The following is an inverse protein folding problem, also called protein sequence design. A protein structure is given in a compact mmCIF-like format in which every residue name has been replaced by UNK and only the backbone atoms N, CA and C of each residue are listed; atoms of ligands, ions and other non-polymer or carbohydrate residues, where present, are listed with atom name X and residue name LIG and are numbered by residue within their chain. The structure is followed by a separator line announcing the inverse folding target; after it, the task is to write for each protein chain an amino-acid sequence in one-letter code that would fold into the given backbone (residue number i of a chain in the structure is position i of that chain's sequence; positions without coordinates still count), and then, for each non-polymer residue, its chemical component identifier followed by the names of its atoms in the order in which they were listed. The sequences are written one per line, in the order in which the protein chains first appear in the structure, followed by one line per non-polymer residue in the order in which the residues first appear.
data_IF_437582084838
#
_entry.id   IF_437582084838
#
_cell.length_a   1.000
_cell.length_b   1.000
_cell.length_c   1.000
_cell.angle_alpha   90.00
_cell.angle_beta   90.00
_cell.angle_gamma   90.00
#
_symmetry.space_group_name_H-M   'P 1'
#
loop_
_entity.id
_entity.type
_entity.pdbx_description
1 polymer ?
#
# COMPACT_ATOMS: atom_id res chain seq x y z
N UNK A 1 5.04 -23.06 29.40
CA UNK A 1 5.83 -22.03 29.26
C UNK A 1 4.62 -20.98 28.89
N UNK A 2 4.79 -19.60 29.99
CA UNK A 2 4.17 -18.71 30.40
C UNK A 2 4.74 -17.84 29.12
N UNK A 3 4.04 -16.88 28.76
CA UNK A 3 4.62 -15.90 27.86
C UNK A 3 5.03 -14.65 28.77
N UNK A 4 6.49 -14.08 28.57
CA UNK A 4 6.61 -12.71 29.58
C UNK A 4 6.03 -11.65 29.87
N UNK A 5 5.56 -11.05 31.03
CA UNK A 5 4.92 -10.36 31.13
C UNK A 5 5.17 -8.79 30.59
N UNK A 6 6.21 -8.30 30.29
CA UNK A 6 6.26 -7.70 28.89
C UNK A 6 6.01 -7.68 28.14
N UNK A 7 5.59 -9.14 27.01
CA UNK A 7 5.34 -9.24 26.13
C UNK A 7 3.83 -9.05 25.91
N UNK A 8 3.07 -9.74 27.03
CA UNK A 8 1.49 -9.52 27.35
C UNK A 8 1.84 -8.09 27.63
N UNK A 9 2.23 -7.45 28.28
CA UNK A 9 1.96 -5.86 28.17
C UNK A 9 1.79 -5.30 27.19
N UNK A 10 2.72 -5.41 26.00
CA UNK A 10 2.94 -5.09 24.83
C UNK A 10 1.96 -5.09 23.90
N UNK A 11 0.90 -6.48 23.50
CA UNK A 11 0.51 -7.26 23.17
C UNK A 11 -1.25 -6.42 23.37
N UNK A 12 -1.34 -6.18 25.25
CA UNK A 12 -2.65 -5.55 25.27
C UNK A 12 -2.72 -3.85 25.00
N UNK A 13 -1.08 -3.52 25.21
CA UNK A 13 -1.06 -1.96 25.00
C UNK A 13 -1.87 -1.77 23.34
N UNK A 14 -1.03 -2.88 22.31
CA UNK A 14 -1.69 -1.98 20.50
C UNK A 14 -2.97 -2.74 20.65
N UNK A 15 -3.61 -3.29 20.99
CA UNK A 15 -4.59 -3.90 20.63
C UNK A 15 -5.74 -3.71 21.73
N UNK A 16 -7.36 -3.21 20.86
CA UNK A 16 -8.53 -2.05 21.47
C UNK A 16 -9.28 -3.05 22.33
N UNK A 17 -9.16 -4.69 21.80
CA UNK A 17 -9.71 -5.34 22.69
C UNK A 17 -9.62 -6.71 22.70
N UNK A 18 -9.15 -7.27 23.90
CA UNK A 18 -8.98 -8.59 24.31
C UNK A 18 -9.84 -9.54 24.50
N UNK A 19 -9.85 -10.67 24.04
CA UNK A 19 -10.51 -11.72 24.55
C UNK A 19 -10.06 -12.40 25.99
N UNK A 20 -11.07 -12.11 27.07
CA UNK A 20 -10.51 -12.60 28.69
C UNK A 20 -10.22 -14.11 28.54
N UNK A 21 -11.07 -14.93 27.64
CA UNK A 21 -10.85 -16.42 27.02
C UNK A 21 -9.81 -16.73 26.59
N UNK A 22 -9.17 -15.93 25.94
CA UNK A 22 -7.53 -16.51 25.16
C UNK A 22 -6.78 -16.40 26.67
N UNK A 23 -6.97 -15.09 27.31
CA UNK A 23 -5.25 -14.55 28.54
C UNK A 23 -5.57 -15.26 29.54
N UNK A 24 -7.28 -16.16 30.06
CA UNK A 24 -7.62 -16.70 30.95
C UNK A 24 -6.91 -18.24 31.12
N UNK A 25 -6.50 -18.51 30.05
CA UNK A 25 -5.92 -19.78 29.97
C UNK A 25 -4.34 -19.72 30.05
N UNK A 26 -3.53 -18.57 29.93
CA UNK A 26 -2.31 -18.55 30.01
C UNK A 26 -1.58 -18.48 31.00
N UNK A 27 -2.05 -17.65 32.02
CA UNK A 27 -1.46 -17.62 33.12
C UNK A 27 -2.63 -16.70 34.34
N UNK A 28 -2.26 -17.72 35.57
CA UNK A 28 -3.21 -16.78 36.50
C UNK A 28 -2.48 -15.09 36.93
N UNK A 29 -1.79 -15.06 36.66
CA UNK A 29 -1.06 -13.57 36.83
C UNK A 29 -2.37 -12.68 35.93
N UNK A 30 -2.21 -13.43 34.26
CA UNK A 30 -2.83 -12.94 33.48
C UNK A 30 -4.86 -12.51 33.09
N UNK A 31 -5.12 -13.24 33.96
CA UNK A 31 -6.78 -12.93 34.33
C UNK A 31 -6.97 -11.65 35.17
N UNK A 32 -6.04 -11.18 35.90
CA UNK A 32 -5.77 -9.63 36.85
C UNK A 32 -6.17 -8.37 35.59
N UNK A 33 -4.96 -8.83 34.71
CA UNK A 33 -4.49 -7.54 33.78
C UNK A 33 -5.76 -7.71 32.97
N UNK A 34 -6.79 -8.52 32.05
CA UNK A 34 -7.20 -8.69 31.04
C UNK A 34 -8.62 -8.60 31.45
N UNK A 35 -9.10 -8.36 32.71
CA UNK A 35 -10.67 -7.56 32.92
C UNK A 35 -11.06 -6.45 32.15
N UNK A 36 -11.34 -6.76 30.66
CA UNK A 36 -12.45 -5.64 30.36
C UNK A 36 -12.05 -5.58 28.68
N UNK A 37 -10.99 -6.45 28.10
CA UNK A 37 -10.37 -6.12 26.60
C UNK A 37 -10.74 -7.58 26.30
N UNK A 38 -11.85 -7.55 24.98
CA UNK A 38 -11.31 -8.83 24.12
C UNK A 38 -11.11 -8.58 23.01
N UNK A 39 -9.81 -9.43 22.72
CA UNK A 39 -9.13 -9.71 21.51
C UNK A 39 -10.04 -11.06 20.53
N UNK A 40 -9.98 -10.80 19.04
CA UNK A 40 -10.40 -11.75 18.46
C UNK A 40 -8.96 -12.65 18.73
N UNK A 41 -9.02 -14.07 18.52
CA UNK A 41 -7.93 -15.06 18.57
C UNK A 41 -6.73 -14.73 17.31
N UNK A 42 -7.62 -14.35 16.60
CA UNK A 42 -6.67 -14.09 14.98
C UNK A 42 -6.28 -12.60 15.24
N UNK A 43 -6.41 -11.57 16.17
CA UNK A 43 -5.69 -10.53 15.95
C UNK A 43 -4.16 -10.78 16.55
N UNK A 44 -4.18 -11.66 18.03
CA UNK A 44 -3.16 -12.17 18.25
C UNK A 44 -1.71 -12.48 17.26
N UNK A 45 -2.22 -13.41 16.59
CA UNK A 45 -1.59 -14.15 15.85
C UNK A 45 -1.02 -13.06 14.67
N UNK A 46 -1.68 -12.14 14.30
CA UNK A 46 -1.55 -11.02 13.10
C UNK A 46 -0.74 -10.06 13.73
N UNK A 47 -0.84 -9.78 15.05
CA UNK A 47 0.22 -8.59 15.76
C UNK A 47 1.37 -9.56 16.04
N UNK A 48 1.47 -10.54 16.33
CA UNK A 48 2.40 -11.41 16.59
C UNK A 48 3.33 -11.64 15.16
N UNK A 49 3.18 -11.72 14.25
CA UNK A 49 3.36 -11.90 13.17
C UNK A 49 4.14 -10.54 12.29
N UNK A 50 3.23 -9.58 12.80
CA UNK A 50 3.87 -8.39 12.75
C UNK A 50 4.99 -7.78 13.22
N UNK A 51 5.09 -7.95 14.48
CA UNK A 51 6.64 -7.28 15.30
C UNK A 51 7.64 -8.66 15.45
N UNK A 52 7.28 -9.93 14.71
CA UNK A 52 8.45 -10.77 14.75
C UNK A 52 8.24 -11.44 16.11
N UNK A 53 7.63 -11.51 16.82
CA UNK A 53 7.39 -12.56 17.80
C UNK A 53 6.66 -13.99 17.49
N UNK A 54 7.90 -15.00 16.98
CA UNK A 54 7.76 -16.26 16.65
C UNK A 54 7.39 -17.41 18.06
N UNK A 55 8.09 -16.73 18.91
CA UNK A 55 7.37 -17.78 20.23
C UNK A 55 6.55 -16.95 20.53
N UNK A 56 5.34 -16.61 20.35
CA UNK A 56 4.04 -15.72 20.56
C UNK A 56 3.41 -17.01 19.65
N UNK A 57 3.61 -16.76 18.29
CA UNK A 57 2.73 -17.49 17.48
C UNK A 57 2.72 -19.20 17.75
N UNK A 58 4.39 -19.60 18.28
CA UNK A 58 4.36 -20.99 18.56
C UNK A 58 3.13 -21.45 19.90
N UNK A 59 3.56 -20.36 20.59
CA UNK A 59 2.65 -20.63 22.15
C UNK A 59 1.01 -21.07 21.14
N UNK A 60 0.47 -19.72 20.46
CA UNK A 60 -0.79 -19.33 19.92
C UNK A 60 -1.01 -20.64 19.38
N UNK A 61 -0.36 -21.38 18.89
CA UNK A 61 -0.17 -22.75 17.57
C UNK A 61 -0.52 -23.47 18.57
N UNK A 62 0.44 -23.50 19.84
CA UNK A 62 -0.31 -24.93 20.97
C UNK A 62 -1.73 -24.74 21.55
N UNK A 63 -2.44 -23.74 21.74
CA UNK A 63 -3.49 -23.52 21.52
C UNK A 63 -4.50 -23.59 21.44
N UNK A 64 -4.06 -23.72 19.94
CA UNK A 64 -5.10 -23.78 18.77
C UNK A 64 -5.84 -22.53 18.48
N UNK A 65 -5.11 -21.24 18.74
CA UNK A 65 -5.46 -19.95 18.35
C UNK A 65 -5.59 -19.97 16.58
N UNK A 66 -6.88 -19.82 16.36
CA UNK A 66 -7.03 -19.77 15.02
C UNK A 66 -6.16 -18.59 14.17
N UNK A 67 -5.52 -18.80 12.96
CA UNK A 67 -4.82 -17.71 12.27
C UNK A 67 -5.98 -18.05 10.24
N UNK A 68 -5.25 -16.86 10.09
CA UNK A 68 -5.66 -16.37 8.70
C UNK A 68 -4.68 -15.63 8.27
N UNK A 69 -4.85 -15.88 6.72
CA UNK A 69 -4.12 -15.30 5.63
C UNK A 69 -3.51 -13.35 5.70
N UNK A 70 -4.35 -13.46 6.74
CA UNK A 70 -3.39 -11.97 7.36
C UNK A 70 -1.95 -12.03 8.24
N UNK A 71 -2.21 -13.42 8.92
CA UNK A 71 -1.15 -13.64 9.66
C UNK A 71 -0.20 -13.54 8.59
N UNK A 72 0.56 -14.44 8.01
CA UNK A 72 1.11 -14.41 6.86
C UNK A 72 1.43 -12.88 6.16
N UNK A 73 0.46 -12.20 5.82
CA UNK A 73 0.40 -11.02 4.85
C UNK A 73 1.27 -9.84 6.47
N UNK A 74 0.81 -10.00 7.71
CA UNK A 74 1.40 -9.21 8.45
C UNK A 74 3.03 -9.58 8.34
N UNK A 75 3.25 -10.75 8.04
CA UNK A 75 4.92 -11.08 8.16
C UNK A 75 5.82 -10.59 7.00
N UNK A 76 4.71 -10.66 5.96
CA UNK A 76 5.75 -10.49 4.89
C UNK A 76 5.77 -9.31 4.38
N UNK A 77 4.66 -8.36 5.02
CA UNK A 77 4.42 -7.03 5.13
C UNK A 77 5.79 -6.52 5.79
N UNK A 78 6.58 -6.74 7.16
CA UNK A 78 7.43 -6.23 7.82
C UNK A 78 8.26 -7.13 7.60
N UNK A 79 8.98 -7.82 6.83
CA UNK A 79 10.12 -8.58 6.32
C UNK A 79 10.70 -10.05 6.93
N UNK A 80 9.32 -10.54 7.60
CA UNK A 80 9.78 -11.35 9.11
C UNK A 80 9.60 -12.83 8.50
N UNK A 81 10.97 -13.17 7.14
CA UNK A 81 11.14 -14.06 6.67
C UNK A 81 10.86 -15.77 7.49
N UNK A 82 11.33 -15.73 8.63
CA UNK A 82 11.63 -16.38 9.59
C UNK A 82 10.09 -16.78 9.85
N UNK A 83 9.50 -15.90 10.79
CA UNK A 83 7.64 -16.12 11.03
C UNK A 83 7.39 -16.46 9.87
N UNK A 84 7.11 -15.88 8.33
CA UNK A 84 6.90 -16.13 7.40
C UNK A 84 6.61 -17.82 7.29
N UNK A 85 7.83 -18.37 7.16
CA UNK A 85 8.49 -19.49 6.82
C UNK A 85 7.60 -20.27 7.94
N UNK A 86 7.86 -19.76 9.38
CA UNK A 86 7.42 -21.31 9.81
C UNK A 86 5.66 -20.94 10.10
N UNK A 87 4.76 -20.18 10.07
CA UNK A 87 3.46 -19.83 9.96
C UNK A 87 3.28 -20.69 8.67
N UNK A 88 3.82 -20.93 7.45
CA UNK A 88 3.50 -21.47 6.61
C UNK A 88 3.62 -23.35 6.39
N UNK A 89 4.66 -23.06 7.01
CA UNK A 89 4.64 -24.90 7.62
C UNK A 89 3.64 -25.47 8.56
N UNK A 90 3.37 -24.44 9.51
CA UNK A 90 2.32 -25.13 10.53
C UNK A 90 0.74 -24.79 9.53
N UNK A 91 0.50 -24.54 8.05
CA UNK A 91 -0.92 -24.74 7.57
C UNK A 91 -1.40 -23.60 7.63
N UNK A 92 -0.89 -22.29 7.71
CA UNK A 92 -1.65 -20.84 7.82
C UNK A 92 -1.63 -20.87 6.43
N UNK A 93 -2.94 -19.99 6.03
CA UNK A 93 -3.13 -19.88 4.75
C UNK A 93 -2.60 -18.48 4.17
N UNK A 94 -2.38 -18.32 2.69
CA UNK A 94 -2.01 -16.86 2.12
C UNK A 94 -2.70 -17.04 1.09
N UNK A 95 -2.46 -15.41 0.66
CA UNK A 95 -2.84 -15.43 -0.74
C UNK A 95 -2.09 -13.96 -1.66
N UNK A 96 -2.15 -13.43 -2.63
CA UNK A 96 -2.24 -12.79 -3.41
C UNK A 96 -1.01 -11.33 -2.46
N UNK A 97 -1.84 -11.34 -1.39
CA UNK A 97 -1.79 -9.78 -0.15
C UNK A 97 0.01 -10.35 0.06
N UNK A 98 0.06 -11.46 0.26
CA UNK A 98 1.12 -11.63 0.59
C UNK A 98 2.77 -10.96 0.06
N UNK A 99 2.47 -11.49 -1.41
CA UNK A 99 3.56 -11.01 -2.02
C UNK A 99 3.21 -9.74 -2.28
N UNK A 100 2.36 -9.08 -2.39
CA UNK A 100 1.79 -7.19 -3.03
C UNK A 100 2.20 -6.84 -1.81
N UNK A 101 2.49 -6.86 -0.49
CA UNK A 101 2.56 -5.50 0.74
C UNK A 101 4.25 -6.22 0.71
N UNK A 102 4.76 -7.49 0.75
CA UNK A 102 5.78 -7.73 0.50
C UNK A 102 6.72 -7.02 -0.38
N UNK A 103 6.12 -6.93 -1.51
CA UNK A 103 6.81 -6.18 -2.85
C UNK A 103 6.36 -4.30 -2.58
N UNK A 104 5.79 -4.06 -1.82
CA UNK A 104 4.88 -2.78 -1.27
C UNK A 104 6.75 -2.39 -0.52
N UNK A 105 6.98 -2.64 0.91
CA UNK A 105 7.95 -2.53 1.39
C UNK A 105 9.49 -3.11 1.10
N UNK A 106 9.98 -3.49 -0.11
CA UNK A 106 11.02 -3.91 -0.52
C UNK A 106 11.29 -4.96 -0.25
N UNK A 107 10.71 -6.02 0.91
CA UNK A 107 11.40 -7.35 1.29
C UNK A 107 11.44 -8.32 0.12
N UNK A 108 12.38 -8.22 -0.39
CA UNK A 108 12.82 -9.21 -1.95
C UNK A 108 12.99 -10.35 -1.45
N UNK A 109 13.63 -11.02 -0.55
CA UNK A 109 14.18 -12.35 0.29
C UNK A 109 12.37 -12.73 0.74
N UNK A 110 11.54 -11.97 1.51
CA UNK A 110 10.75 -12.67 1.47
C UNK A 110 9.67 -13.14 0.06
N UNK A 111 9.79 -11.89 -0.23
CA UNK A 111 9.70 -12.63 -2.19
C UNK A 111 9.64 -13.41 -2.82
N UNK A 112 11.19 -13.84 -2.79
CA UNK A 112 11.83 -14.77 -3.68
C UNK A 112 11.51 -16.07 -2.74
N UNK A 113 11.41 -16.07 -1.85
CA UNK A 113 10.80 -17.72 -0.20
C UNK A 113 9.32 -17.57 -1.06
N UNK A 114 8.45 -16.80 -0.99
CA UNK A 114 7.04 -16.72 -1.06
C UNK A 114 6.78 -17.39 -2.40
N UNK A 115 7.57 -17.22 -3.38
CA UNK A 115 7.20 -17.62 -4.87
C UNK A 115 8.11 -18.95 -4.84
N UNK A 116 9.12 -19.24 -4.40
CA UNK A 116 9.32 -20.47 -4.43
C UNK A 116 8.61 -21.31 -3.63
N UNK A 117 7.19 -21.20 -3.38
CA UNK A 117 6.91 -22.10 -2.31
C UNK A 117 5.40 -21.56 -2.88
N UNK A 118 5.35 -21.14 -4.17
CA UNK A 118 3.80 -21.14 -4.92
C UNK A 118 2.59 -20.05 -4.07
N UNK A 119 3.36 -18.86 -3.62
CA UNK A 119 2.25 -18.13 -3.42
C UNK A 119 1.81 -17.37 -4.27
N UNK A 120 0.52 -16.83 -4.25
CA UNK A 120 0.06 -16.24 -5.82
C UNK A 120 0.24 -14.93 -5.86
N UNK A 121 0.22 -14.31 -6.80
CA UNK A 121 0.49 -13.02 -7.53
C UNK A 121 -0.21 -12.08 -8.38
N UNK A 122 -0.33 -11.30 -8.29
CA UNK A 122 -1.14 -11.22 -9.63
C UNK A 122 -0.64 -9.03 -9.54
N UNK A 123 -0.98 -8.22 -10.55
CA UNK A 123 -0.99 -7.35 -11.21
C UNK A 123 -0.67 -6.04 -9.89
N UNK A 124 -1.31 -6.03 -8.73
CA UNK A 124 -1.18 -5.56 -7.84
C UNK A 124 0.03 -5.44 -7.31
N UNK A 125 0.82 -6.75 -6.96
CA UNK A 125 2.45 -6.64 -6.22
C UNK A 125 3.10 -5.98 -7.27
N UNK A 126 2.80 -6.01 -8.71
CA UNK A 126 3.86 -4.76 -9.43
C UNK A 126 2.96 -3.32 -9.27
N UNK A 127 2.18 -3.31 -8.98
CA UNK A 127 1.45 -1.70 -8.70
C UNK A 127 1.99 -1.25 -7.51
N UNK A 128 1.94 -1.89 -6.11
CA UNK A 128 2.38 -1.82 -5.22
C UNK A 128 4.06 -1.56 -4.87
N UNK A 129 4.68 -2.36 -5.37
CA UNK A 129 6.46 -1.99 -5.68
C UNK A 129 6.39 -0.80 -6.49
N UNK A 130 5.41 -0.71 -7.54
CA UNK A 130 5.70 0.98 -8.54
C UNK A 130 5.24 2.38 -7.28
N UNK A 131 3.96 2.30 -6.97
CA UNK A 131 3.87 2.99 -5.48
C UNK A 131 4.70 3.38 -4.44
N UNK A 132 5.54 2.30 -3.91
CA UNK A 132 6.57 2.71 -3.42
C UNK A 132 8.15 3.04 -3.40
N UNK A 133 7.69 2.96 -4.80
CA UNK A 133 9.68 3.52 -5.03
C UNK A 133 10.36 2.34 -5.10
N UNK A 134 9.93 1.08 -4.91
CA UNK A 134 10.52 -0.13 -5.08
C UNK A 134 11.42 -1.12 -6.42
N UNK A 135 12.28 0.11 -7.10
CA UNK A 135 12.49 -0.47 -8.66
C UNK A 135 13.19 -1.59 -8.71
N UNK A 136 14.05 -2.17 -7.75
CA UNK A 136 14.65 -3.15 -7.80
C UNK A 136 14.05 -4.77 -7.58
N UNK A 137 12.81 -4.25 -6.54
CA UNK A 137 11.38 -5.07 -6.52
C UNK A 137 10.79 -5.32 -7.40
N UNK A 138 10.68 -4.17 -8.35
CA UNK A 138 9.75 -4.40 -9.53
C UNK A 138 10.15 -4.75 -10.67
N UNK A 139 11.58 -4.81 -10.86
CA UNK A 139 12.31 -5.15 -11.71
C UNK A 139 12.40 -6.79 -11.79
N UNK A 140 12.79 -7.62 -10.15
CA UNK A 140 12.59 -8.81 -10.11
C UNK A 140 11.70 -9.83 -10.13
N UNK A 141 10.28 -8.87 -9.97
CA UNK A 141 9.14 -9.78 -9.96
C UNK A 141 8.59 -9.81 -11.54
N UNK A 142 8.96 -8.60 -12.50
CA UNK A 142 9.06 -8.54 -13.99
C UNK A 142 9.93 -9.36 -14.54
N UNK A 143 10.90 -9.92 -14.43
CA UNK A 143 11.92 -11.28 -14.73
C UNK A 143 11.18 -12.00 -14.46
N UNK A 144 10.30 -12.10 -12.83
CA UNK A 144 9.79 -13.66 -12.88
C UNK A 144 8.47 -13.76 -13.44
N UNK A 145 7.96 -12.70 -14.27
CA UNK A 145 6.76 -13.00 -14.88
C UNK A 145 5.52 -12.20 -14.38
N UNK A 146 5.44 -11.68 -13.48
CA UNK A 146 4.37 -10.98 -12.19
C UNK A 146 3.99 -9.90 -13.80
N UNK A 147 2.32 -9.95 -13.66
CA UNK A 147 1.72 -9.36 -14.64
C UNK A 147 1.93 -8.07 -14.12
N UNK A 148 1.60 -7.02 -14.80
CA UNK A 148 1.39 -5.78 -14.49
C UNK A 148 0.58 -5.10 -15.60
N UNK A 149 -0.22 -3.61 -15.16
CA UNK A 149 -1.57 -3.08 -15.72
C UNK A 149 -1.13 -1.72 -15.76
N UNK A 150 -2.21 -0.77 -16.12
CA UNK A 150 -1.67 0.77 -16.00
C UNK A 150 -1.87 1.11 -14.58
N UNK A 151 -2.33 0.24 -13.90
CA UNK A 151 -2.12 0.87 -12.60
C UNK A 151 -0.50 0.51 -11.96
N UNK A 152 0.35 0.07 -12.67
CA UNK A 152 1.82 -0.16 -11.97
C UNK A 152 2.31 1.60 -12.47
N UNK A 153 1.88 1.80 -13.64
CA UNK A 153 2.01 3.41 -14.11
C UNK A 153 1.59 4.82 -13.33
N UNK A 154 -0.11 4.52 -12.89
CA UNK A 154 -0.80 5.25 -12.41
C UNK A 154 -0.43 5.70 -10.90
N UNK A 155 0.01 4.63 -9.79
CA UNK A 155 0.65 3.92 -9.13
C UNK A 155 2.14 5.10 -8.80
N UNK A 156 2.94 4.51 -9.71
CA UNK A 156 4.10 5.56 -9.83
C UNK A 156 4.11 7.28 -9.95
N UNK A 157 3.08 7.59 -10.87
CA UNK A 157 3.14 8.38 -10.91
C UNK A 157 2.26 9.91 -9.89
N UNK A 158 1.33 8.50 -8.86
CA UNK A 158 1.11 8.71 -7.71
C UNK A 158 2.17 9.44 -6.86
N UNK A 159 3.02 8.66 -6.61
CA UNK A 159 4.04 9.34 -5.60
C UNK A 159 5.02 9.87 -6.37
N UNK A 160 5.04 10.37 -7.35
CA UNK A 160 6.49 10.88 -8.35
C UNK A 160 7.49 10.21 -8.41
N UNK A 161 6.97 9.08 -8.38
CA UNK A 161 8.50 8.00 -8.81
C UNK A 161 8.61 7.93 -10.39
N UNK A 162 9.49 8.94 -11.21
CA UNK A 162 9.41 9.20 -12.59
C UNK A 162 10.61 7.86 -12.56
N UNK A 163 11.94 7.73 -12.56
CA UNK A 163 12.70 6.99 -12.87
C UNK A 163 11.57 5.21 -12.42
N UNK A 164 11.00 5.23 -12.11
CA UNK A 164 10.56 3.63 -11.88
C UNK A 164 9.28 4.06 -13.41
N UNK A 165 8.52 5.21 -13.80
CA UNK A 165 7.72 5.43 -14.78
C UNK A 165 8.34 4.92 -16.33
N UNK A 166 9.73 5.76 -16.52
CA UNK A 166 10.66 5.37 -17.38
C UNK A 166 10.66 4.22 -17.21
N UNK A 167 11.68 3.46 -16.65
CA UNK A 167 11.70 2.02 -16.85
C UNK A 167 10.41 1.05 -17.17
N UNK A 168 9.43 1.10 -16.41
CA UNK A 168 8.65 0.74 -16.63
C UNK A 168 7.64 0.78 -18.12
N UNK A 169 7.69 2.01 -18.62
CA UNK A 169 7.41 2.08 -20.02
C UNK A 169 8.48 1.52 -21.50
N UNK A 170 10.30 1.77 -21.04
CA UNK A 170 10.83 0.82 -21.31
C UNK A 170 10.47 -0.51 -21.49
N UNK A 171 10.05 -1.29 -20.65
CA UNK A 171 9.77 -2.39 -20.59
C UNK A 171 8.08 -3.06 -21.22
N UNK A 172 7.65 -1.64 -21.82
CA UNK A 172 6.58 -2.40 -22.05
C UNK A 172 5.14 -2.20 -21.27
N UNK A 173 5.34 -1.43 -19.98
CA UNK A 173 4.10 -1.32 -19.08
C UNK A 173 2.67 -0.37 -20.35
N UNK A 174 2.11 -0.60 -19.84
CA UNK A 174 0.94 0.07 -20.36
C UNK A 174 0.75 1.23 -19.37
N UNK A 175 0.14 2.53 -19.72
CA UNK A 175 -0.42 3.03 -19.12
C UNK A 175 -1.82 4.04 -19.99
N UNK A 176 -2.19 5.22 -19.26
CA UNK A 176 -3.86 5.77 -19.57
C UNK A 176 -4.09 6.94 -18.60
N UNK A 177 -4.93 7.09 -18.64
CA UNK A 177 -5.34 8.92 -18.01
C UNK A 177 -5.04 8.93 -16.91
N UNK A 178 -5.55 7.63 -16.17
CA UNK A 178 -5.43 7.51 -14.94
C UNK A 178 -3.61 8.27 -14.15
N UNK A 179 -2.85 8.15 -15.28
CA UNK A 179 -1.28 8.86 -15.05
C UNK A 179 -0.83 9.77 -14.67
N UNK A 180 -1.76 10.69 -15.79
CA UNK A 180 -1.63 11.53 -15.97
C UNK A 180 -2.45 12.43 -14.69
N UNK A 181 -3.52 11.89 -14.32
CA UNK A 181 -4.53 12.60 -13.27
C UNK A 181 -3.89 12.27 -12.08
N UNK A 182 -3.24 11.39 -11.79
CA UNK A 182 -2.83 11.03 -10.50
C UNK A 182 -1.01 11.98 -10.50
N UNK A 183 -0.68 12.04 -11.21
CA UNK A 183 0.61 12.96 -11.06
C UNK A 183 0.20 14.66 -10.66
N UNK A 184 -1.05 14.61 -11.95
CA UNK A 184 -1.65 16.21 -11.43
C UNK A 184 -2.38 16.31 -9.40
N UNK A 185 -2.75 14.65 -9.57
CA UNK A 185 -3.19 14.59 -7.79
C UNK A 185 -1.98 15.25 -6.70
N UNK A 186 -1.21 14.83 -7.13
CA UNK A 186 0.00 15.15 -5.64
C UNK A 186 0.71 15.55 -6.40
N UNK A 187 0.78 16.87 -7.26
CA UNK A 187 1.13 18.30 -7.74
C UNK A 187 2.90 17.44 -8.32
N UNK A 188 3.27 16.46 -8.71
CA UNK A 188 3.75 16.22 -9.34
C UNK A 188 4.42 16.39 -11.00
N UNK A 189 4.74 17.48 -10.99
CA UNK A 189 5.08 18.42 -12.35
C UNK A 189 5.54 17.77 -13.08
N UNK A 190 6.73 17.32 -13.03
CA UNK A 190 8.48 16.56 -13.64
C UNK A 190 7.55 15.55 -14.32
N UNK A 191 6.67 14.51 -13.34
CA UNK A 191 6.31 13.36 -13.62
C UNK A 191 5.48 13.82 -14.77
N UNK A 192 4.41 14.68 -14.83
CA UNK A 192 3.15 15.13 -15.64
C UNK A 192 4.13 15.37 -17.07
N UNK A 193 4.90 16.15 -16.85
CA UNK A 193 5.84 17.09 -18.26
C UNK A 193 6.45 15.54 -19.03
N UNK A 194 6.63 14.77 -18.40
CA UNK A 194 7.71 13.21 -18.79
C UNK A 194 6.60 12.49 -19.39
N UNK A 195 5.55 12.13 -18.79
CA UNK A 195 4.48 11.14 -19.45
C UNK A 195 3.87 12.19 -20.39
N UNK A 196 3.24 13.62 -20.41
CA UNK A 196 3.31 14.16 -21.77
C UNK A 196 3.66 13.77 -23.23
N UNK A 197 5.34 14.59 -22.05
CA UNK A 197 6.10 14.45 -23.66
C UNK A 197 6.50 12.25 -24.64
N UNK A 198 6.42 11.68 -23.68
CA UNK A 198 5.63 10.50 -24.19
C UNK A 198 4.64 10.00 -24.51
N UNK A 199 3.76 10.82 -24.91
CA UNK A 199 1.93 10.47 -25.91
C UNK A 199 1.63 9.86 -24.45
N UNK A 200 1.10 10.12 -23.66
CA UNK A 200 0.15 9.64 -22.17
C UNK A 200 -0.62 10.52 -22.66
N UNK A 201 -2.15 9.68 -22.79
CA UNK A 201 -2.96 10.58 -23.06
C UNK A 201 -3.80 11.32 -21.38
N UNK A 202 -4.22 12.36 -21.24
CA UNK A 202 -5.37 13.13 -20.63
C UNK A 202 -6.34 13.93 -20.59
N UNK A 203 -7.35 13.83 -19.79
CA UNK A 203 -8.75 14.75 -20.68
C UNK A 203 -8.95 15.80 -18.94
N UNK A 204 -9.86 16.24 -18.58
CA UNK A 204 -10.27 17.23 -17.87
C UNK A 204 -10.18 17.00 -16.67
N UNK A 205 -9.91 15.34 -16.11
CA UNK A 205 -9.58 14.73 -14.79
C UNK A 205 -8.05 15.49 -14.17
N UNK A 206 -7.48 15.83 -15.08
CA UNK A 206 -5.98 16.15 -14.77
C UNK A 206 -6.25 17.47 -14.21
N UNK A 207 -7.16 18.54 -14.91
CA UNK A 207 -7.02 19.79 -14.60
C UNK A 207 -7.96 19.87 -13.50
N UNK A 208 -8.57 19.13 -13.19
CA UNK A 208 -9.76 19.11 -11.83
C UNK A 208 -8.60 18.48 -10.53
N UNK A 209 -8.34 17.47 -10.78
CA UNK A 209 -7.55 16.98 -9.54
C UNK A 209 -6.29 18.00 -9.05
N UNK A 210 -5.56 18.16 -10.06
CA UNK A 210 -4.49 19.57 -9.72
C UNK A 210 -5.40 20.70 -8.98
N UNK A 211 -6.29 21.26 -9.64
CA UNK A 211 -7.27 22.19 -8.47
C UNK A 211 -8.04 21.89 -7.56
N UNK A 212 -8.49 20.62 -7.34
CA UNK A 212 -8.47 19.60 -6.02
C UNK A 212 -7.84 20.07 -4.90
N UNK A 213 -6.35 19.79 -5.06
CA UNK A 213 -5.50 19.61 -4.68
C UNK A 213 -4.53 20.57 -4.26
N UNK A 214 -5.15 21.76 -5.12
CA UNK A 214 -4.15 22.94 -4.83
C UNK A 214 -2.89 23.39 -5.71
N UNK A 215 -2.80 22.56 -6.43
CA UNK A 215 -1.43 22.25 -7.22
C UNK A 215 -1.91 23.40 -8.52
N UNK A 216 -1.43 24.76 -8.64
CA UNK A 216 -1.36 26.06 -8.98
C UNK A 216 -0.39 25.88 -10.03
N UNK A 217 0.88 25.46 -10.19
CA UNK A 217 1.86 25.51 -10.96
C UNK A 217 1.55 24.31 -12.19
N UNK A 218 0.80 23.28 -11.56
CA UNK A 218 0.52 21.42 -12.39
C UNK A 218 -0.57 22.08 -13.22
N UNK A 219 -1.68 22.62 -13.05
CA UNK A 219 -2.26 23.41 -13.21
C UNK A 219 -2.43 24.35 -14.77
N UNK A 220 -1.43 25.61 -14.10
CA UNK A 220 -1.29 26.30 -15.20
C UNK A 220 -0.05 25.67 -16.58
N UNK A 221 0.63 24.56 -16.31
CA UNK A 221 1.41 24.11 -16.96
C UNK A 221 0.46 23.10 -18.09
N UNK A 222 -0.41 22.38 -17.34
CA UNK A 222 -1.36 21.56 -17.59
C UNK A 222 -2.47 22.27 -18.84
N UNK A 223 -2.96 23.54 -18.70
CA UNK A 223 -3.62 24.19 -19.36
C UNK A 223 -2.71 25.04 -20.60
N UNK A 224 -1.33 25.43 -20.33
CA UNK A 224 -0.36 26.23 -21.54
C UNK A 224 -0.31 24.88 -22.39
N UNK A 225 -0.32 23.30 -22.07
CA UNK A 225 0.00 22.76 -23.12
C UNK A 225 -1.58 21.80 -23.48
N UNK A 226 -2.48 22.66 -23.30
CA UNK A 226 -3.63 22.39 -24.09
C UNK A 226 -4.61 21.35 -23.59
N UNK A 227 -4.14 20.86 -22.34
CA UNK A 227 -5.11 20.27 -21.08
C UNK A 227 -6.70 20.28 -21.25
N UNK A 228 -7.76 19.73 -21.88
CA UNK A 228 -9.08 20.35 -21.03
C UNK A 228 -9.17 20.47 -19.71
N UNK A 229 -10.52 21.09 -19.46
CA UNK A 229 -10.81 21.33 -18.26
C UNK A 229 -12.40 21.87 -18.63
N UNK A 230 -13.29 21.80 -17.59
CA UNK A 230 -14.72 21.76 -17.05
C UNK A 230 -14.68 22.65 -16.53
N UNK A 231 -15.90 22.85 -15.57
CA UNK A 231 -16.49 23.56 -14.48
C UNK A 231 -16.10 22.63 -13.14
N UNK A 232 -15.77 21.28 -12.73
CA UNK A 232 -15.10 20.57 -12.33
C UNK A 232 -13.88 21.03 -11.83
N UNK A 233 -13.09 22.15 -12.09
CA UNK A 233 -11.84 22.38 -11.75
C UNK A 233 -12.16 23.68 -11.02
N UNK A 234 -13.38 24.58 -11.00
CA UNK A 234 -13.60 25.51 -10.79
C UNK A 234 -14.03 25.14 -9.29
N UNK A 235 -15.42 24.43 -9.17
CA UNK A 235 -15.84 23.91 -8.51
C UNK A 235 -15.28 23.14 -7.26
N UNK A 236 -14.14 21.92 -7.97
CA UNK A 236 -13.04 21.48 -6.80
C UNK A 236 -11.98 22.56 -6.04
N UNK A 237 -11.70 23.50 -6.92
CA UNK A 237 -10.90 24.40 -6.04
C UNK A 237 -11.84 25.32 -4.87
N UNK A 238 -12.58 25.77 -4.94
CA UNK A 238 -13.88 26.64 -4.18
C UNK A 238 -14.34 25.22 -3.00
N UNK A 239 -14.69 24.31 -3.58
CA UNK A 239 -15.02 23.16 -2.44
C UNK A 239 -13.96 22.70 -1.24
N UNK A 240 -12.81 22.76 -1.97
CA UNK A 240 -11.43 22.52 -1.00
C UNK A 240 -10.40 23.63 -0.57
N UNK A 241 -10.91 24.46 -0.86
CA UNK A 241 -10.57 25.94 -0.16
C UNK A 241 -9.08 26.33 -0.47
N UNK A 242 -9.28 26.48 -2.30
CA UNK A 242 -7.62 26.72 -2.68
C UNK A 242 -7.97 27.81 -3.93
N UNK A 243 -8.32 29.13 -2.75
CA UNK A 243 -9.23 30.19 -3.92
C UNK A 243 -7.99 31.05 -5.00
N UNK A 244 -6.24 30.67 -4.27
CA UNK A 244 -5.54 30.98 -5.88
C UNK A 244 -5.71 30.34 -6.75
N UNK A 245 -6.14 28.99 -6.81
CA UNK A 245 -6.01 28.30 -8.05
C UNK A 245 -7.56 28.69 -8.67
N UNK A 246 -8.70 28.89 -7.98
CA UNK A 246 -10.00 29.36 -8.07
C UNK A 246 -10.19 30.75 -9.10
N UNK A 247 -8.88 31.46 -8.67
CA UNK A 247 -9.12 33.04 -9.09
C UNK A 247 -8.45 32.87 -10.39
N UNK A 248 -7.32 32.42 -10.22
CA UNK A 248 -6.72 31.94 -11.66
C UNK A 248 -7.32 30.98 -12.84
N UNK A 249 -8.36 30.04 -12.12
CA UNK A 249 -8.64 29.26 -13.47
C UNK A 249 -9.74 30.09 -14.21
N UNK A 250 -10.85 30.76 -13.21
CA UNK A 250 -11.61 32.16 -13.63
C UNK A 250 -10.97 32.90 -14.72
N UNK A 251 -10.32 33.56 -14.03
CA UNK A 251 -9.41 34.53 -15.36
C UNK A 251 -8.76 34.10 -16.08
N UNK A 252 -8.36 32.83 -16.34
CA UNK A 252 -8.03 32.29 -17.86
C UNK A 252 -9.39 31.66 -18.31
N UNK A 253 -10.54 31.58 -17.66
CA UNK A 253 -11.34 31.70 -18.74
C UNK A 253 -12.17 29.65 -18.73
N UNK A 254 -12.29 29.36 -17.25
CA UNK A 254 -12.30 28.18 -16.47
C UNK A 254 -14.48 28.33 -17.08
N UNK A 255 -14.83 27.05 -17.57
CA UNK A 255 -16.27 26.96 -17.20
C UNK A 255 -16.91 27.16 -15.38
N UNK A 256 -17.89 27.77 -15.45
CA UNK A 256 -18.65 27.66 -13.79
C UNK A 256 -19.58 26.70 -14.12
#
# INVERSE_FOLDING_TARGET
MDLPEDIISEIIGHTNKLDATVLSRVSHGMQTMVRGRILKKSEVCQWAAKNDHLDVLQWAHQWNCPWDKWTCTRAAENGHLDVLQWVRQNGCPWDKWTCAYAAQNGHLAVLQWARQNECPWDSTTCALAAHSGRLTVLQWVRQNECPWDELTCAYAAHNGQLEIIQWARQNGCPWDLLTCSYAAHNGHLEVLQWVRQNDCQWNEWTCAEAAKNGHLEVLQWARQNGCPWNSLTCVWAAKNGHPEVLQWARQNGCPE
#
